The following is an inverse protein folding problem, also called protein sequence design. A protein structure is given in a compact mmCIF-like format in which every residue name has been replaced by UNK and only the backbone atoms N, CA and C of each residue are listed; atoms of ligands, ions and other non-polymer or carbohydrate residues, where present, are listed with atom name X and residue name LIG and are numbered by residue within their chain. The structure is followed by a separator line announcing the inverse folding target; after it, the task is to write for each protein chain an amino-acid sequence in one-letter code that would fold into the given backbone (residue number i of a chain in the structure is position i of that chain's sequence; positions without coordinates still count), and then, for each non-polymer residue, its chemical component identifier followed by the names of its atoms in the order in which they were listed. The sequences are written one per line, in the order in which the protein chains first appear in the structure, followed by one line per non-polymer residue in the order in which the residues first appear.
data_IF_145392719876
#
_entry.id   IF_145392719876
#
_cell.length_a   1.000
_cell.length_b   1.000
_cell.length_c   1.000
_cell.angle_alpha   90.00
_cell.angle_beta   90.00
_cell.angle_gamma   90.00
#
_symmetry.space_group_name_H-M   'P 1'
#
loop_
_entity.id
_entity.type
_entity.pdbx_description
1 polymer ?
#
# COMPACT_ATOMS: atom_id res chain seq x y z
N UNK A 1 -34.01 12.61 -0.85
CA UNK A 1 -32.92 12.00 -1.79
C UNK A 1 -31.47 12.85 -0.86
N UNK A 2 -31.45 11.83 0.15
CA UNK A 2 -29.58 11.98 0.95
C UNK A 2 -28.90 12.01 0.09
N UNK A 3 -27.58 12.87 0.60
CA UNK A 3 -26.42 13.01 -0.23
C UNK A 3 -25.44 11.85 0.53
N UNK A 4 -25.50 10.49 -0.23
CA UNK A 4 -24.42 9.65 0.35
C UNK A 4 -22.80 10.20 0.22
N UNK A 5 -22.53 10.91 1.01
CA UNK A 5 -21.35 11.38 0.87
C UNK A 5 -19.83 10.08 1.51
N UNK A 6 -19.58 9.73 0.87
CA UNK A 6 -18.51 8.64 1.37
C UNK A 6 -16.80 9.25 1.57
N UNK A 7 -16.92 9.39 3.31
CA UNK A 7 -16.11 10.07 3.22
C UNK A 7 -15.06 9.17 3.41
N UNK A 8 -14.41 8.53 2.39
CA UNK A 8 -13.29 7.84 2.42
C UNK A 8 -12.25 7.96 1.01
N UNK A 9 -10.56 8.06 1.44
CA UNK A 9 -10.08 8.22 0.28
C UNK A 9 -9.17 7.05 -0.06
N UNK A 10 -9.27 6.53 -1.55
CA UNK A 10 -8.85 5.47 -2.09
C UNK A 10 -7.27 5.77 -2.86
N UNK A 11 -6.46 5.25 -2.14
CA UNK A 11 -4.90 5.66 -2.89
C UNK A 11 -4.26 4.79 -3.90
N UNK A 12 -3.84 4.85 -4.44
CA UNK A 12 -3.19 3.36 -5.39
C UNK A 12 -1.76 4.18 -5.59
N UNK A 13 -0.66 3.40 -5.11
CA UNK A 13 1.13 3.40 -5.30
C UNK A 13 1.03 2.89 -6.33
N UNK A 14 1.77 3.11 -7.42
CA UNK A 14 2.88 2.72 -8.20
C UNK A 14 4.09 2.97 -8.45
N UNK A 15 5.10 1.76 -8.44
CA UNK A 15 6.53 2.58 -8.26
C UNK A 15 7.15 2.17 -9.03
N UNK A 16 7.62 3.04 -10.07
CA UNK A 16 8.44 2.46 -11.49
C UNK A 16 10.07 2.60 -11.43
N UNK A 17 10.56 1.88 -12.51
CA UNK A 17 12.47 2.19 -11.97
C UNK A 17 12.74 0.76 -11.54
N UNK A 18 11.88 0.24 -10.64
CA UNK A 18 11.99 -1.43 -9.72
C UNK A 18 13.46 -2.57 -11.18
N UNK A 19 13.12 -2.65 -11.69
CA UNK A 19 14.06 -3.25 -13.22
C UNK A 19 14.86 -2.94 -13.02
N UNK A 20 15.55 -1.78 -13.43
CA UNK A 20 16.44 -0.68 -13.59
C UNK A 20 17.31 -0.97 -12.36
N UNK A 21 16.40 -0.76 -10.87
CA UNK A 21 17.11 -1.28 -9.72
C UNK A 21 17.78 -2.46 -9.47
N UNK A 22 16.93 -3.55 -9.66
CA UNK A 22 17.39 -5.20 -9.25
C UNK A 22 18.43 -5.02 -9.88
N UNK A 23 18.86 -4.33 -11.74
CA UNK A 23 19.68 -5.16 -12.24
C UNK A 23 20.26 -4.20 -13.12
N UNK A 24 20.64 -3.49 -11.81
CA UNK A 24 21.72 -2.67 -12.11
C UNK A 24 23.36 -3.20 -11.82
N UNK A 25 23.33 -4.32 -11.60
CA UNK A 25 24.48 -5.14 -11.43
C UNK A 25 23.94 -6.16 -12.57
N UNK A 26 25.27 -7.11 -13.36
CA UNK A 26 25.66 -8.14 -13.61
C UNK A 26 25.84 -9.20 -12.36
N UNK A 27 25.88 -8.60 -11.19
CA UNK A 27 26.33 -9.47 -10.24
C UNK A 27 25.02 -10.31 -9.24
N UNK A 28 25.03 -11.74 -9.63
CA UNK A 28 23.73 -12.26 -9.05
C UNK A 28 23.22 -11.80 -7.07
N UNK A 29 24.29 -12.28 -6.44
CA UNK A 29 24.55 -11.90 -5.22
C UNK A 29 23.58 -10.40 -5.22
N UNK A 30 24.38 -9.71 -5.88
CA UNK A 30 23.66 -7.98 -5.54
C UNK A 30 22.24 -7.90 -5.86
N UNK A 31 22.04 -8.40 -7.02
CA UNK A 31 20.33 -8.60 -7.49
C UNK A 31 19.75 -9.31 -6.83
N UNK A 32 19.72 -10.20 -6.26
CA UNK A 32 18.94 -10.94 -5.31
C UNK A 32 19.15 -9.99 -3.70
N UNK A 33 20.14 -9.68 -3.51
CA UNK A 33 20.39 -8.48 -2.63
C UNK A 33 19.06 -7.21 -2.15
N UNK A 34 19.16 -6.55 -3.76
CA UNK A 34 18.07 -5.57 -4.61
C UNK A 34 16.85 -6.00 -4.56
N UNK A 35 16.93 -7.18 -4.80
CA UNK A 35 15.38 -7.39 -5.13
C UNK A 35 14.65 -8.19 -3.80
N UNK A 36 15.34 -8.52 -2.31
CA UNK A 36 14.65 -8.64 -1.05
C UNK A 36 14.94 -7.17 -0.73
N UNK A 37 14.98 -6.21 -0.79
CA UNK A 37 14.89 -4.75 -0.24
C UNK A 37 14.22 -3.86 -0.58
N UNK A 38 13.59 -4.25 -2.12
CA UNK A 38 12.12 -3.48 -2.76
C UNK A 38 11.07 -4.57 -2.39
N UNK A 39 11.56 -6.05 -2.06
CA UNK A 39 10.18 -6.55 -1.09
C UNK A 39 9.69 -6.31 0.20
N UNK A 40 11.24 -5.69 0.76
CA UNK A 40 10.80 -5.53 2.39
C UNK A 40 10.58 -3.98 2.33
N UNK A 41 11.04 -3.16 1.75
CA UNK A 41 10.54 -1.80 0.72
C UNK A 41 9.05 -1.68 0.91
N UNK A 42 8.01 -2.68 0.05
CA UNK A 42 6.56 -2.55 -0.48
C UNK A 42 6.02 -3.21 0.77
N UNK A 43 6.36 -4.11 1.42
CA UNK A 43 5.65 -5.36 2.32
C UNK A 43 6.43 -4.85 3.84
N UNK A 44 7.07 -4.07 4.10
CA UNK A 44 7.62 -3.46 5.71
C UNK A 44 7.27 -2.25 5.63
N UNK A 45 8.14 -1.73 4.70
CA UNK A 45 8.33 -0.26 5.32
C UNK A 45 7.56 0.96 4.84
N UNK A 46 6.83 0.49 4.04
CA UNK A 46 5.90 1.48 3.40
C UNK A 46 4.42 1.26 3.97
N UNK A 47 4.60 0.00 4.82
CA UNK A 47 3.09 -0.06 5.52
C UNK A 47 3.68 0.45 6.30
N UNK A 48 4.49 0.50 7.30
CA UNK A 48 4.86 0.80 8.81
C UNK A 48 4.68 2.60 8.12
N UNK A 49 4.88 2.87 7.43
CA UNK A 49 5.11 4.61 6.94
C UNK A 49 3.73 5.25 7.53
N UNK A 50 2.47 4.14 6.71
CA UNK A 50 1.23 4.83 6.65
C UNK A 50 0.72 4.79 7.80
N UNK A 51 0.85 3.36 8.32
CA UNK A 51 0.39 3.07 9.82
C UNK A 51 1.08 4.38 11.12
N UNK A 52 2.12 4.82 10.77
CA UNK A 52 2.45 5.97 11.78
C UNK A 52 2.08 7.23 10.98
N UNK A 53 1.79 7.36 9.87
CA UNK A 53 0.88 8.94 9.48
C UNK A 53 -0.33 8.53 9.79
N UNK A 54 -0.75 7.55 9.96
CA UNK A 54 -2.86 7.32 10.50
C UNK A 54 -2.39 7.86 11.83
N UNK A 55 -1.48 7.38 12.56
CA UNK A 55 -1.44 7.24 14.18
C UNK A 55 -1.55 9.10 14.30
N UNK A 56 -0.84 9.07 13.55
CA UNK A 56 -0.07 11.15 13.89
C UNK A 56 -1.08 11.93 13.34
N UNK A 57 -2.01 11.53 12.34
CA UNK A 57 -3.54 12.49 11.72
C UNK A 57 -4.55 12.01 12.52
N UNK A 58 -4.67 10.90 13.54
CA UNK A 58 -5.40 10.12 13.99
C UNK A 58 -6.66 9.69 13.41
N UNK A 59 -6.37 9.10 12.16
CA UNK A 59 -7.44 8.49 11.33
C UNK A 59 -6.92 6.92 10.46
N UNK A 60 -7.97 6.61 10.34
CA UNK A 60 -7.86 5.24 9.90
C UNK A 60 -7.66 4.80 8.64
N UNK A 61 -6.58 3.79 8.88
CA UNK A 61 -6.33 3.54 7.14
C UNK A 61 -6.18 1.63 6.91
N UNK A 62 -6.38 1.38 5.51
CA UNK A 62 -6.59 -0.34 5.34
C UNK A 62 -5.72 -0.60 4.69
N UNK A 63 -4.45 -1.11 4.65
CA UNK A 63 -3.18 -1.32 4.33
C UNK A 63 -3.47 -2.92 3.55
N UNK A 64 -4.27 -3.71 4.12
CA UNK A 64 -3.96 -4.89 3.01
C UNK A 64 -4.48 -5.47 1.65
N UNK A 65 -3.56 -5.55 1.03
CA UNK A 65 -3.57 -5.61 -0.25
C UNK A 65 -3.49 -7.28 -0.74
N UNK A 66 -3.22 -8.26 -0.07
CA UNK A 66 -3.62 -9.65 -0.20
C UNK A 66 -5.12 -9.94 -0.34
N UNK A 67 -5.86 -8.59 0.36
CA UNK A 67 -7.24 -9.17 0.11
C UNK A 67 -7.87 -7.85 -1.34
N UNK A 68 -7.17 -7.25 -1.64
CA UNK A 68 -7.90 -5.93 -2.53
C UNK A 68 -8.75 -7.03 -3.55
N UNK A 69 -9.37 -7.87 -3.92
CA UNK A 69 -10.69 -8.21 -4.60
C UNK A 69 -11.60 -8.59 -3.26
N UNK A 70 -11.30 -8.40 -2.11
CA UNK A 70 -12.37 -8.68 -1.11
C UNK A 70 -12.62 -6.75 -0.42
N UNK A 71 -11.59 -5.82 -0.93
CA UNK A 71 -11.74 -4.56 -0.48
C UNK A 71 -12.32 -4.21 -1.42
N UNK A 72 -14.39 -4.27 -0.90
CA UNK A 72 -15.20 -3.35 -1.27
C UNK A 72 -15.18 -2.43 -0.12
N UNK A 73 -15.51 -1.40 -0.90
CA UNK A 73 -15.62 0.01 -0.25
C UNK A 73 -16.85 -0.88 0.97
N UNK A 74 -16.57 -0.31 2.48
CA UNK A 74 -17.36 -0.75 3.50
C UNK A 74 -18.80 -0.21 3.16
N UNK A 75 -19.66 -1.62 2.92
CA UNK A 75 -20.93 -0.94 3.06
C UNK A 75 -21.93 0.26 3.86
N UNK A 76 -22.30 1.08 3.68
CA UNK A 76 -22.31 2.63 4.99
C UNK A 76 -23.56 1.11 5.96
N UNK A 77 -23.46 1.26 6.75
CA UNK A 77 -24.32 0.30 7.22
C UNK A 77 -25.64 1.15 8.01
N UNK A 78 -25.24 2.51 8.07
CA UNK A 78 -27.06 3.37 8.17
C UNK A 78 -27.77 3.44 7.02
N UNK A 79 -28.13 1.91 6.08
CA UNK A 79 -28.78 1.31 5.96
C UNK A 79 -29.76 0.14 5.96
N UNK A 80 -29.57 0.44 6.83
CA UNK A 80 -30.78 -0.68 8.02
C UNK A 80 -31.62 0.61 8.75
#
# INVERSE_FOLDING_TARGET
MGNNKSDYILAKFDVGGIQDYIFATNRLRENAGASYQVTRIMEEFLLESFREAADEENVEVLLDWKLADRLRLPQDERMM
#
